data_IF_260242311453
#
_entry.id   IF_260242311453
#
_cell.length_a   1.000
_cell.length_b   1.000
_cell.length_c   1.000
_cell.angle_alpha   90.00
_cell.angle_beta   90.00
_cell.angle_gamma   90.00
#
_symmetry.space_group_name_H-M   'P 1'
#
loop_
_entity.id
_entity.type
_entity.pdbx_description
1 polymer ?
#
# COMPACT_ATOMS: atom_id res chain seq x y z
N UNK A 1 -23.04 -4.93 28.75
CA UNK A 1 -21.48 -5.36 28.72
C UNK A 1 -20.71 -5.07 27.62
N UNK A 2 -20.16 -4.07 26.87
CA UNK A 2 -19.58 -3.57 25.81
C UNK A 2 -18.18 -3.25 26.33
N UNK A 3 -17.26 -4.58 25.68
CA UNK A 3 -15.78 -4.58 25.95
C UNK A 3 -15.38 -3.79 24.84
N UNK A 4 -14.66 -2.70 25.08
CA UNK A 4 -13.74 -1.52 24.53
C UNK A 4 -12.76 -2.38 24.43
N UNK A 5 -12.19 -3.51 23.08
CA UNK A 5 -11.29 -4.01 22.96
C UNK A 5 -9.68 -2.92 22.82
N UNK A 6 -9.25 -3.31 24.02
CA UNK A 6 -7.62 -2.33 23.91
C UNK A 6 -7.14 -2.80 22.72
N UNK A 7 -7.07 -1.32 21.64
CA UNK A 7 -6.51 -1.36 20.38
C UNK A 7 -4.80 -1.87 20.64
N UNK A 8 -4.71 -3.26 19.64
CA UNK A 8 -3.46 -4.11 20.12
C UNK A 8 -2.35 -3.31 19.54
N UNK A 9 -1.46 -3.29 20.33
CA UNK A 9 -0.17 -2.41 19.57
C UNK A 9 -0.22 -3.13 18.19
N UNK A 10 0.19 -2.32 17.02
CA UNK A 10 0.67 -3.01 15.88
C UNK A 10 2.00 -3.26 16.15
N UNK A 11 2.94 -4.17 15.17
CA UNK A 11 3.84 -4.63 15.17
C UNK A 11 4.75 -4.37 13.91
N UNK A 12 5.72 -3.69 14.12
CA UNK A 12 6.84 -2.58 13.52
C UNK A 12 6.36 -2.97 12.40
N UNK A 13 6.16 -4.22 11.87
CA UNK A 13 5.89 -4.95 10.55
C UNK A 13 4.75 -4.48 9.76
N UNK A 14 3.42 -4.31 10.93
CA UNK A 14 1.74 -3.72 10.48
C UNK A 14 2.07 -2.34 10.24
N UNK A 15 3.46 -1.69 11.03
CA UNK A 15 3.28 -0.02 10.78
C UNK A 15 3.89 -0.05 9.81
N UNK A 16 4.81 -0.28 9.38
CA UNK A 16 5.99 -0.46 7.94
C UNK A 16 4.89 -0.89 6.72
N UNK A 17 3.57 -1.74 6.75
CA UNK A 17 2.90 -1.72 5.78
C UNK A 17 1.65 -0.59 5.88
N UNK A 18 1.90 -0.24 6.91
CA UNK A 18 0.51 0.98 6.99
C UNK A 18 1.70 2.59 6.55
N UNK A 19 2.60 2.32 6.71
CA UNK A 19 3.23 3.44 6.25
C UNK A 19 3.50 3.56 4.56
N UNK A 20 3.82 2.13 4.18
CA UNK A 20 4.45 1.92 2.50
C UNK A 20 2.49 2.21 2.11
N UNK A 21 1.73 1.66 2.73
CA UNK A 21 0.27 2.08 1.72
C UNK A 21 -0.35 4.08 1.84
N UNK A 22 0.19 4.26 3.32
CA UNK A 22 0.16 5.97 2.86
C UNK A 22 1.17 6.59 1.60
N UNK A 23 2.52 5.97 1.86
CA UNK A 23 3.35 6.75 0.67
C UNK A 23 2.93 6.57 -0.72
N UNK A 24 2.52 5.30 -0.87
CA UNK A 24 2.10 5.50 -2.28
C UNK A 24 0.40 5.88 -2.21
N UNK A 25 -0.63 6.54 -1.14
CA UNK A 25 -1.72 7.64 -1.78
C UNK A 25 -0.73 9.12 -1.81
N UNK A 26 0.50 8.71 -1.08
CA UNK A 26 1.17 10.32 -1.40
C UNK A 26 1.59 10.81 -2.31
N UNK A 27 2.24 9.57 -3.31
CA UNK A 27 2.48 9.40 -4.85
C UNK A 27 1.25 9.65 -5.65
N UNK A 28 0.34 9.24 -5.21
CA UNK A 28 -0.57 9.09 -6.54
C UNK A 28 -0.90 10.85 -6.02
N UNK A 29 -1.38 11.77 -5.31
CA UNK A 29 -1.74 13.02 -5.10
C UNK A 29 -0.68 13.61 -6.22
N UNK A 30 0.40 13.34 -6.74
CA UNK A 30 1.69 13.91 -7.63
C UNK A 30 1.06 14.05 -8.69
N UNK A 31 0.23 12.86 -9.06
CA UNK A 31 -0.71 12.28 -10.61
C UNK A 31 -1.02 13.23 -11.17
N UNK A 32 -1.56 13.42 -12.21
CA UNK A 32 -2.47 14.38 -12.85
C UNK A 32 -3.97 14.20 -12.57
N UNK A 33 -5.08 14.77 -11.97
CA UNK A 33 -6.44 14.80 -10.90
C UNK A 33 -7.09 13.43 -12.00
N UNK A 34 -7.15 13.70 -13.24
CA UNK A 34 -7.93 12.59 -14.30
C UNK A 34 -7.08 11.04 -14.20
N UNK A 35 -6.15 10.77 -13.42
CA UNK A 35 -5.68 9.82 -13.62
C UNK A 35 -5.31 9.08 -12.30
N UNK A 36 -5.66 10.27 -11.23
CA UNK A 36 -5.23 9.96 -10.12
C UNK A 36 -6.83 8.41 -9.35
N UNK A 37 -7.63 8.68 -9.58
CA UNK A 37 -8.58 7.36 -9.53
C UNK A 37 -8.32 6.10 -9.99
N UNK A 38 -7.32 5.94 -10.92
CA UNK A 38 -6.75 4.54 -11.47
C UNK A 38 -5.49 4.20 -10.54
N UNK A 39 -4.71 5.35 -10.28
CA UNK A 39 -3.78 4.69 -9.45
C UNK A 39 -4.18 4.33 -8.00
N UNK A 40 -5.80 5.06 -7.83
CA UNK A 40 -5.59 4.50 -6.08
C UNK A 40 -6.12 3.15 -6.34
N UNK A 41 -6.91 2.68 -7.67
CA UNK A 41 -7.63 1.34 -7.79
C UNK A 41 -6.77 0.48 -7.64
N UNK A 42 -5.48 0.91 -8.86
CA UNK A 42 -4.74 -0.26 -8.65
C UNK A 42 -3.80 -0.16 -7.14
N UNK A 43 -3.63 0.50 -6.63
CA UNK A 43 -2.86 0.39 -5.37
C UNK A 43 -3.85 -0.58 -4.75
N UNK A 44 -5.20 -0.09 -4.59
CA UNK A 44 -5.96 -1.05 -3.72
C UNK A 44 -5.93 -2.30 -4.15
N UNK A 45 -6.06 -3.03 -5.31
CA UNK A 45 -6.17 -3.98 -5.91
C UNK A 45 -5.01 -4.69 -5.43
N UNK A 46 -3.86 -4.28 -5.59
CA UNK A 46 -2.34 -4.72 -5.13
C UNK A 46 -1.93 -5.15 -3.59
N UNK A 47 -2.34 -4.37 -2.75
CA UNK A 47 -2.80 -4.49 -1.67
C UNK A 47 -3.65 -5.95 -1.02
N UNK A 48 -4.89 -6.02 -1.77
CA UNK A 48 -6.20 -6.75 -1.69
C UNK A 48 -5.87 -8.26 -2.60
N UNK A 49 -4.80 -7.99 -3.58
CA UNK A 49 -4.63 -9.04 -4.62
C UNK A 49 -4.28 -10.80 -3.62
N UNK A 50 -3.45 -10.59 -2.35
CA UNK A 50 -2.64 -11.73 -1.48
C UNK A 50 -3.65 -11.52 -0.20
N UNK A 51 -4.44 -13.39 -0.19
CA UNK A 51 -5.14 -13.58 1.20
C UNK A 51 -3.67 -13.40 2.48
N UNK A 52 -3.08 -12.61 3.41
CA UNK A 52 -2.40 -12.80 4.24
C UNK A 52 -2.54 -12.58 5.49
N UNK A 53 -2.24 -13.54 6.37
CA UNK A 53 -2.63 -13.58 7.47
C UNK A 53 -1.14 -12.34 8.73
N UNK A 54 -1.33 -12.39 9.61
CA UNK A 54 -0.31 -11.42 10.32
C UNK A 54 0.88 -12.29 10.70
N UNK A 55 0.95 -14.10 10.49
CA UNK A 55 1.99 -14.68 10.63
C UNK A 55 2.96 -14.96 9.58
N UNK A 56 2.46 -14.56 8.47
CA UNK A 56 3.39 -14.92 7.15
C UNK A 56 3.97 -13.68 6.48
N UNK A 57 5.18 -13.48 7.85
CA UNK A 57 6.16 -12.74 7.64
C UNK A 57 7.33 -12.37 6.60
N UNK A 58 7.50 -13.75 6.27
CA UNK A 58 8.90 -13.61 5.39
C UNK A 58 7.70 -13.20 4.32
N UNK A 59 6.38 -13.64 3.42
CA UNK A 59 5.63 -12.91 2.68
C UNK A 59 5.44 -11.91 2.29
N UNK A 60 5.21 -11.21 3.55
CA UNK A 60 4.71 -10.15 3.57
C UNK A 60 5.74 -8.84 3.47
N UNK A 61 7.47 -9.18 4.25
CA UNK A 61 8.50 -8.55 3.89
C UNK A 61 8.77 -8.84 2.22
N UNK A 62 8.52 -9.42 1.66
CA UNK A 62 8.93 -9.64 0.13
C UNK A 62 8.35 -9.04 -0.86
N UNK A 63 6.71 -8.95 -0.04
CA UNK A 63 5.82 -8.30 -1.05
C UNK A 63 6.21 -6.48 -1.11
N UNK A 64 6.34 -6.18 0.40
CA UNK A 64 6.58 -4.83 1.12
C UNK A 64 8.25 -4.41 0.07
N UNK A 65 8.81 -5.51 0.01
CA UNK A 65 10.44 -5.03 -0.92
C UNK A 65 10.13 -5.13 -2.56
N UNK A 66 9.07 -5.67 -3.33
CA UNK A 66 8.40 -5.60 -4.36
C UNK A 66 7.83 -4.47 -4.58
N UNK A 67 6.81 -3.89 -3.80
CA UNK A 67 6.09 -3.14 -3.93
C UNK A 67 6.92 -1.80 -3.98
N UNK A 68 7.99 -1.91 -3.13
CA UNK A 68 8.74 -0.33 -2.77
C UNK A 68 9.48 0.11 -4.19
N UNK A 69 10.28 -1.52 -4.78
CA UNK A 69 10.71 -1.31 -6.11
C UNK A 69 9.08 -0.52 -7.19
N UNK A 70 8.06 -1.07 -6.95
CA UNK A 70 7.20 -0.68 -7.84
C UNK A 70 6.73 0.76 -7.82
N UNK A 71 6.76 1.04 -6.50
CA UNK A 71 6.46 2.71 -6.05
C UNK A 71 7.34 3.69 -7.05
N UNK A 72 8.78 3.29 -6.81
CA UNK A 72 10.02 4.10 -7.82
C UNK A 72 9.58 4.15 -8.98
N UNK A 73 8.83 3.18 -9.76
CA UNK A 73 8.70 3.14 -10.75
C UNK A 73 7.38 3.90 -11.18
N UNK A 74 6.43 3.65 -10.57
CA UNK A 74 5.13 4.42 -10.87
C UNK A 74 5.05 5.89 -10.12
N UNK A 75 5.70 6.07 -9.43
CA UNK A 75 5.87 7.45 -8.54
C UNK A 75 6.42 8.29 -9.44
N UNK A 76 7.35 7.82 -10.14
CA UNK A 76 8.12 8.65 -11.29
C UNK A 76 7.18 9.76 -12.12
N UNK A 77 7.25 11.10 -12.07
CA UNK A 77 6.74 12.53 -12.85
C UNK A 77 6.45 12.14 -14.19
N UNK A 78 7.64 10.89 -14.62
CA UNK A 78 7.07 10.73 -16.24
C UNK A 78 6.17 9.68 -16.61
N UNK A 79 5.46 9.23 -15.27
CA UNK A 79 4.39 8.06 -15.59
C UNK A 79 3.58 8.95 -15.04
N UNK A 80 2.46 9.70 -16.04
CA UNK A 80 1.56 10.40 -16.19
C UNK A 80 0.15 9.84 -15.91
N UNK A 81 -0.06 8.33 -16.22
CA UNK A 81 -1.31 7.59 -16.27
C UNK A 81 -0.59 6.06 -16.07
N UNK A 82 -1.58 5.14 -15.46
CA UNK A 82 -1.79 3.55 -15.69
C UNK A 82 -3.20 3.03 -16.28
N UNK A 83 -3.25 2.16 -17.64
CA UNK A 83 -4.03 1.36 -17.44
C UNK A 83 -4.33 0.57 -16.36
N UNK A 84 -5.59 0.28 -15.16
CA UNK A 84 -6.19 -0.65 -14.35
C UNK A 84 -6.32 -1.51 -15.03
#
# INVERSE_FOLDING_TARGET
>A
MSSVAAAARKSGLQLEVLHFYRACMRAVRTKPEAAQPRFRQFVRQQFRRHDLRPADVAAIEHLLRIGKRQLESYGHPSVRNISA
#
